data_IF_914044412496
#
_entry.id   IF_914044412496
#
_cell.length_a   1.000
_cell.length_b   1.000
_cell.length_c   1.000
_cell.angle_alpha   90.00
_cell.angle_beta   90.00
_cell.angle_gamma   90.00
#
_symmetry.space_group_name_H-M   'P 1'
#
loop_
_entity.id
_entity.type
_entity.pdbx_description
1 polymer ?
#
# COMPACT_ATOMS: atom_id res chain seq x y z
N UNK A 1 25.75 -2.97 25.13
CA UNK A 1 26.44 -2.16 23.62
C UNK A 1 25.65 -3.42 23.35
N UNK A 2 24.26 -3.20 22.60
CA UNK A 2 23.91 -3.75 21.62
C UNK A 2 24.79 -4.16 20.05
N UNK A 3 25.06 -5.08 19.96
CA UNK A 3 25.86 -5.79 18.71
C UNK A 3 24.51 -5.29 17.32
N UNK A 4 25.16 -4.35 16.83
CA UNK A 4 24.28 -4.20 15.68
C UNK A 4 24.48 -5.22 14.36
N UNK A 5 23.76 -5.56 14.53
CA UNK A 5 23.63 -6.66 13.38
C UNK A 5 24.16 -6.43 11.79
N UNK A 6 25.54 -6.93 11.65
CA UNK A 6 25.81 -6.99 10.21
C UNK A 6 25.08 -6.68 9.35
N UNK A 7 24.19 -6.23 8.59
CA UNK A 7 23.20 -6.01 7.14
C UNK A 7 23.70 -6.89 6.36
N UNK A 8 23.10 -8.12 5.87
CA UNK A 8 23.27 -9.01 4.92
C UNK A 8 22.65 -8.98 3.37
N UNK A 9 23.78 -8.46 2.44
CA UNK A 9 23.24 -8.31 0.95
C UNK A 9 23.59 -9.56 0.22
N UNK A 10 22.69 -9.54 -0.44
CA UNK A 10 22.94 -10.54 -1.71
C UNK A 10 22.43 -10.12 -2.96
N UNK A 11 22.92 -10.74 -4.31
CA UNK A 11 22.76 -9.91 -5.23
C UNK A 11 21.45 -10.92 -6.28
N UNK A 12 20.97 -10.26 -6.47
CA UNK A 12 19.84 -10.36 -8.33
C UNK A 12 20.74 -11.30 -9.08
N UNK A 13 19.71 -11.79 -10.04
CA UNK A 13 19.98 -12.43 -11.06
C UNK A 13 20.87 -11.90 -11.70
N UNK A 14 20.18 -10.19 -12.19
CA UNK A 14 20.89 -9.17 -13.14
C UNK A 14 22.24 -8.76 -11.94
N UNK A 15 22.41 -8.98 -10.85
CA UNK A 15 24.01 -8.12 -10.23
C UNK A 15 23.11 -7.39 -9.58
N UNK A 16 22.10 -6.97 -9.15
CA UNK A 16 21.64 -5.88 -7.95
C UNK A 16 22.07 -6.23 -6.98
N UNK A 17 22.50 -5.72 -5.97
CA UNK A 17 22.68 -5.86 -4.39
C UNK A 17 20.92 -5.52 -3.73
N UNK A 18 20.50 -6.54 -3.31
CA UNK A 18 19.34 -6.14 -2.14
C UNK A 18 19.74 -6.85 -0.56
N UNK A 19 19.01 -6.36 0.16
CA UNK A 19 18.85 -6.83 1.61
C UNK A 19 17.90 -8.06 1.95
N UNK A 20 18.83 -9.01 2.16
CA UNK A 20 17.81 -10.49 2.82
C UNK A 20 17.29 -10.57 3.78
N UNK A 21 17.00 -9.70 4.60
CA UNK A 21 16.14 -9.73 5.81
C UNK A 21 14.96 -8.39 5.10
N UNK A 22 14.91 -7.83 4.58
CA UNK A 22 14.03 -6.84 3.85
C UNK A 22 12.95 -8.03 2.44
N UNK A 23 14.25 -9.30 2.20
CA UNK A 23 13.41 -10.29 1.43
C UNK A 23 12.26 -10.82 2.10
N UNK A 24 12.72 -11.12 3.51
CA UNK A 24 11.72 -12.31 4.42
C UNK A 24 9.86 -11.38 4.34
N UNK A 25 10.33 -9.88 4.14
CA UNK A 25 9.02 -9.22 4.74
C UNK A 25 7.65 -9.29 3.40
N UNK A 26 6.53 -9.75 3.93
CA UNK A 26 5.58 -10.34 3.79
C UNK A 26 5.15 -9.02 2.51
N UNK A 27 5.44 -9.40 1.13
CA UNK A 27 5.16 -8.43 0.33
C UNK A 27 3.08 -8.08 0.29
N UNK A 28 2.72 -6.54 0.38
CA UNK A 28 1.48 -6.38 0.52
C UNK A 28 1.34 -6.25 -1.16
N UNK A 29 0.40 -6.42 -1.85
CA UNK A 29 -0.37 -5.72 -3.25
C UNK A 29 -1.13 -4.52 -3.31
N UNK A 30 -0.70 -3.58 -3.61
CA UNK A 30 -1.33 -2.68 -3.37
C UNK A 30 -1.71 -1.97 -4.85
N UNK A 31 -2.74 -0.96 -5.01
CA UNK A 31 -3.02 -0.92 -6.49
C UNK A 31 -1.65 0.12 -7.03
N UNK A 32 -1.42 0.71 -6.31
CA UNK A 32 0.23 1.56 -7.17
C UNK A 32 1.54 -0.05 -7.50
N UNK A 33 1.32 -0.76 -6.89
CA UNK A 33 2.54 -1.46 -6.79
C UNK A 33 1.70 -2.53 -8.64
N UNK A 34 0.88 -2.57 -8.81
CA UNK A 34 0.14 -3.20 -10.23
C UNK A 34 0.50 -2.78 -10.91
N UNK A 35 0.55 -0.71 -10.93
CA UNK A 35 -0.01 -0.11 -11.78
C UNK A 35 1.99 0.22 -12.32
N UNK A 36 3.17 -0.06 -11.30
CA UNK A 36 4.60 -0.11 -11.29
C UNK A 36 4.51 -1.30 -12.40
N UNK A 37 4.03 -2.49 -12.51
CA UNK A 37 4.42 -3.98 -12.70
C UNK A 37 4.10 -3.77 -14.19
N UNK A 38 2.56 -3.07 -14.41
CA UNK A 38 2.50 -2.47 -15.80
C UNK A 38 2.73 -1.58 -16.41
N UNK A 39 3.51 -0.87 -15.71
CA UNK A 39 4.21 0.56 -16.83
C UNK A 39 5.51 -0.17 -16.99
N UNK A 40 6.23 -0.82 -16.25
CA UNK A 40 7.35 -1.41 -16.62
C UNK A 40 7.23 -2.43 -17.91
N UNK A 41 6.33 -3.30 -17.89
CA UNK A 41 5.98 -3.85 -19.31
C UNK A 41 5.46 -3.25 -20.31
N UNK A 42 5.36 -2.19 -20.33
CA UNK A 42 4.92 -1.21 -21.38
C UNK A 42 6.35 -0.62 -21.54
N UNK A 43 6.87 -0.31 -20.84
CA UNK A 43 8.19 0.02 -20.86
C UNK A 43 9.21 -0.87 -21.56
N UNK A 44 9.28 -1.95 -21.13
CA UNK A 44 10.48 -2.83 -22.10
C UNK A 44 9.75 -3.28 -23.72
N UNK A 45 8.27 -2.92 -23.67
CA UNK A 45 7.87 -3.10 -25.32
C UNK A 45 8.34 -1.73 -25.87
N UNK A 46 8.08 -0.79 -25.56
CA UNK A 46 9.03 0.62 -26.16
C UNK A 46 10.13 0.11 -26.45
N UNK A 47 11.15 -0.01 -25.33
CA UNK A 47 12.62 -0.19 -25.96
C UNK A 47 12.95 -1.24 -26.87
N UNK A 48 11.88 -2.42 -26.87
CA UNK A 48 12.21 -3.44 -27.74
C UNK A 48 12.32 -2.59 -29.23
N UNK A 49 11.44 -1.75 -29.34
CA UNK A 49 10.74 -1.58 -30.80
C UNK A 49 11.98 0.00 -30.61
N UNK A 50 12.60 0.46 -30.05
CA UNK A 50 13.58 1.73 -30.27
C UNK A 50 15.06 1.42 -29.86
N UNK A 51 15.19 0.17 -29.25
CA UNK A 51 16.58 0.14 -28.98
C UNK A 51 16.74 -1.38 -28.69
N UNK A 52 16.50 -2.02 -30.48
CA UNK A 52 16.62 -3.50 -30.17
C UNK A 52 18.07 -4.29 -30.01
N UNK A 53 19.57 -3.28 -29.85
CA UNK A 53 20.11 -3.78 -29.02
C UNK A 53 20.68 -4.14 -28.00
N UNK A 54 19.79 -3.57 -27.05
CA UNK A 54 19.46 -3.72 -25.51
C UNK A 54 18.76 -5.41 -25.19
N UNK A 55 18.33 -6.25 -26.27
CA UNK A 55 17.65 -7.02 -26.65
C UNK A 55 18.02 -8.24 -25.51
N UNK A 56 19.41 -8.41 -24.90
CA UNK A 56 19.73 -8.93 -23.43
C UNK A 56 19.64 -8.54 -22.42
N UNK A 57 19.47 -7.37 -22.04
CA UNK A 57 19.31 -6.77 -21.24
C UNK A 57 17.27 -6.21 -21.09
N UNK A 58 16.73 -6.51 -21.89
CA UNK A 58 14.96 -6.41 -21.82
C UNK A 58 14.92 -7.54 -21.46
N UNK A 59 15.47 -8.78 -22.16
CA UNK A 59 15.07 -10.56 -21.77
C UNK A 59 15.48 -10.27 -20.46
N UNK A 60 16.81 -9.76 -19.60
CA UNK A 60 16.68 -9.91 -18.26
C UNK A 60 15.51 -9.59 -17.34
N UNK A 61 15.48 -8.14 -17.61
CA UNK A 61 14.45 -7.20 -17.32
C UNK A 61 12.88 -7.80 -16.90
N UNK A 62 12.67 -8.47 -18.21
CA UNK A 62 11.56 -9.38 -18.08
C UNK A 62 11.38 -10.55 -17.33
N UNK A 63 12.51 -11.60 -16.95
CA UNK A 63 12.65 -12.60 -16.19
C UNK A 63 12.64 -11.88 -15.04
N UNK A 64 12.99 -10.92 -14.59
CA UNK A 64 12.98 -10.25 -13.36
C UNK A 64 11.19 -9.83 -12.71
N UNK A 65 10.72 -8.77 -13.28
CA UNK A 65 9.20 -8.70 -13.99
C UNK A 65 8.78 -9.98 -13.60
N UNK A 66 8.86 -11.15 -14.06
CA UNK A 66 7.49 -12.76 -14.11
C UNK A 66 8.56 -13.47 -12.12
N UNK A 67 9.65 -13.03 -12.20
CA UNK A 67 9.87 -13.20 -10.51
C UNK A 67 9.24 -12.16 -9.60
N UNK A 68 8.75 -11.16 -9.52
CA UNK A 68 7.88 -10.52 -8.73
C UNK A 68 6.40 -11.27 -9.19
N UNK A 69 5.96 -11.21 -9.94
CA UNK A 69 4.59 -11.49 -10.57
C UNK A 69 4.69 -12.97 -9.76
N UNK A 70 5.30 -13.87 -9.87
CA UNK A 70 4.86 -15.19 -9.00
C UNK A 70 5.39 -15.28 -8.08
N UNK A 71 5.87 -14.30 -7.50
CA UNK A 71 5.86 -13.96 -5.76
C UNK A 71 4.74 -13.12 -5.41
N UNK A 72 4.23 -12.40 -6.30
CA UNK A 72 2.90 -11.79 -5.81
C UNK A 72 1.90 -12.99 -5.76
N UNK A 73 2.00 -14.12 -6.71
CA UNK A 73 0.70 -14.85 -7.31
C UNK A 73 0.92 -15.74 -5.95
N UNK A 74 2.19 -16.76 -5.24
CA UNK A 74 2.46 -16.95 -4.56
C UNK A 74 1.77 -16.54 -3.08
N UNK A 75 2.08 -15.74 -2.86
CA UNK A 75 1.67 -14.96 -1.80
C UNK A 75 0.25 -14.73 -1.66
N UNK A 76 -0.54 -14.87 -2.70
CA UNK A 76 -2.00 -14.56 -3.17
C UNK A 76 -2.78 -15.91 -3.14
N UNK A 77 -2.08 -16.95 -3.54
CA UNK A 77 -2.64 -18.83 -3.17
C UNK A 77 -2.38 -18.73 -1.64
N UNK A 78 -1.55 -18.35 -0.99
CA UNK A 78 -1.46 -18.42 0.41
C UNK A 78 -2.49 -17.77 1.11
N UNK A 79 -2.91 -16.45 0.68
CA UNK A 79 -4.00 -15.81 0.94
C UNK A 79 -5.56 -16.39 0.96
N UNK A 80 -5.68 -17.29 -0.14
CA UNK A 80 -6.82 -17.52 -0.62
C UNK A 80 -7.06 -19.22 0.10
N UNK A 81 -5.92 -19.94 0.31
CA UNK A 81 -5.80 -21.03 1.00
C UNK A 81 -5.78 -20.75 2.48
N UNK A 82 -5.62 -19.47 3.17
CA UNK A 82 -6.06 -19.29 4.58
C UNK A 82 -7.61 -18.66 4.41
N UNK A 83 -7.92 -18.26 3.61
CA UNK A 83 -9.36 -17.45 3.31
C UNK A 83 -10.71 -18.61 3.41
N UNK A 84 -10.09 -19.85 2.38
CA UNK A 84 -10.37 -21.03 2.28
C UNK A 84 -10.74 -22.47 3.85
N UNK A 85 -9.65 -22.25 4.40
CA UNK A 85 -9.61 -22.44 5.40
C UNK A 85 -10.22 -22.31 6.93
N UNK A 86 -10.24 -20.88 6.51
CA UNK A 86 -11.09 -20.04 7.47
C UNK A 86 -12.76 -19.73 7.52
N UNK A 87 -12.76 -19.83 6.17
CA UNK A 87 -14.64 -20.43 5.76
C UNK A 87 -14.66 -21.75 5.83
N UNK A 88 -13.89 -23.18 6.33
CA UNK A 88 -14.15 -24.22 6.51
C UNK A 88 -14.50 -24.29 8.22
N UNK A 89 -13.22 -23.61 8.94
CA UNK A 89 -13.41 -23.59 10.30
C UNK A 89 -14.94 -23.11 10.85
N UNK A 90 -15.18 -22.31 10.09
CA UNK A 90 -16.88 -21.58 10.51
C UNK A 90 -17.93 -22.79 9.90
N UNK A 91 -17.85 -23.02 8.83
CA UNK A 91 -18.64 -24.28 8.54
C UNK A 91 -18.76 -25.49 9.50
N UNK A 92 -17.46 -25.65 10.17
CA UNK A 92 -17.31 -27.22 10.74
C UNK A 92 -17.84 -26.46 12.34
N UNK A 93 -17.43 -25.13 12.74
CA UNK A 93 -18.34 -24.76 14.17
C UNK A 93 -19.87 -24.66 14.22
N UNK A 94 -20.40 -24.18 12.40
CA UNK A 94 -21.61 -24.02 12.58
C UNK A 94 -22.20 -25.22 12.48
N UNK A 95 -21.36 -26.33 11.62
CA UNK A 95 -22.38 -27.48 11.78
C UNK A 95 -22.35 -28.65 13.43
N UNK A 96 -21.24 -27.90 14.03
CA UNK A 96 -20.69 -28.19 15.72
C UNK A 96 -22.31 -27.85 16.80
N UNK A 97 -23.12 -26.67 16.29
CA UNK A 97 -23.48 -25.95 16.97
C UNK A 97 -25.56 -26.43 16.51
N UNK A 98 -24.96 -26.98 14.88
CA UNK A 98 -26.48 -27.18 14.53
C UNK A 98 -26.84 -28.74 15.11
N UNK A 99 -25.36 -29.96 15.17
CA UNK A 99 -25.97 -30.84 16.10
C UNK A 99 -26.36 -30.88 17.37
N UNK A 100 -25.78 -29.81 18.12
CA UNK A 100 -26.33 -30.03 19.63
C UNK A 100 -27.75 -28.85 19.45
N UNK A 101 -28.52 -28.47 18.89
CA UNK A 101 -29.84 -28.00 18.46
C UNK A 101 -30.46 -29.14 17.84
N UNK A 102 -30.06 -30.45 17.10
CA UNK A 102 -30.85 -31.47 17.00
C UNK A 102 -31.86 -32.09 17.90
N UNK A 103 -31.66 -32.05 19.15
CA UNK A 103 -32.04 -32.42 19.86
C UNK A 103 -33.31 -31.84 20.37
N UNK A 104 -34.16 -30.76 19.73
CA UNK A 104 -35.19 -30.31 19.73
C UNK A 104 -35.83 -29.70 18.33
N UNK A 105 -36.68 -30.85 17.73
CA UNK A 105 -37.28 -30.84 16.60
C UNK A 105 -37.75 -29.92 16.34
N UNK A 106 -38.31 -30.21 14.43
CA UNK A 106 -38.72 -29.40 13.66
C UNK A 106 -38.27 -28.28 13.27
N UNK A 107 -38.16 -27.68 11.94
CA UNK A 107 -38.75 -28.39 10.79
C UNK A 107 -37.74 -27.69 9.41
N UNK A 108 -38.01 -28.75 8.32
CA UNK A 108 -37.49 -28.79 7.23
C UNK A 108 -38.33 -28.31 5.99
N UNK A 109 -37.48 -26.80 5.59
CA UNK A 109 -37.83 -26.06 4.07
C UNK A 109 -36.39 -25.79 3.44
N UNK A 110 -36.52 -25.75 2.32
CA UNK A 110 -35.14 -25.30 1.41
C UNK A 110 -35.34 -23.67 0.73
N UNK A 111 -33.76 -23.11 1.11
CA UNK A 111 -33.87 -22.01 -0.10
C UNK A 111 -34.46 -20.74 0.04
N UNK A 112 -33.74 -20.04 0.72
CA UNK A 112 -33.62 -18.45 0.63
C UNK A 112 -32.94 -17.61 1.80
N UNK A 113 -31.43 -17.13 0.71
CA UNK A 113 -30.35 -16.23 1.71
C UNK A 113 -31.29 -15.14 1.89
N UNK A 114 -30.84 -14.80 2.98
CA UNK A 114 -30.30 -12.88 2.74
C UNK A 114 -32.03 -11.83 3.51
N UNK A 115 -32.27 -12.41 4.53
CA UNK A 115 -33.17 -11.52 5.64
C UNK A 115 -33.09 -11.80 7.16
N UNK A 116 -33.01 -12.98 7.53
CA UNK A 116 -33.04 -13.47 8.94
C UNK A 116 -31.81 -13.31 9.27
N UNK A 117 -30.46 -12.82 8.70
CA UNK A 117 -29.23 -12.87 9.52
C UNK A 117 -29.34 -11.45 9.93
N UNK A 118 -30.25 -10.47 9.04
CA UNK A 118 -30.08 -9.19 9.64
C UNK A 118 -31.06 -8.64 10.41
N UNK A 119 -32.20 -9.56 11.07
CA UNK A 119 -32.88 -9.56 12.33
C UNK A 119 -32.32 -10.09 13.38
N UNK A 120 -31.26 -10.81 13.33
CA UNK A 120 -30.67 -11.22 14.64
C UNK A 120 -29.38 -10.29 14.81
N UNK A 121 -28.82 -10.07 13.82
CA UNK A 121 -27.92 -8.53 14.27
C UNK A 121 -28.49 -7.19 14.57
N UNK A 122 -29.72 -7.09 14.24
CA UNK A 122 -30.37 -6.10 14.95
C UNK A 122 -31.00 -6.43 16.35
N UNK A 123 -31.36 -7.09 16.46
CA UNK A 123 -32.00 -7.94 17.65
C UNK A 123 -30.70 -8.09 18.82
N UNK A 124 -29.53 -8.79 18.31
CA UNK A 124 -28.11 -8.75 19.82
C UNK A 124 -27.98 -7.35 19.84
N UNK A 125 -27.87 -6.14 19.05
CA UNK A 125 -27.44 -4.89 18.89
C UNK A 125 -28.32 -4.15 20.21
N UNK A 126 -29.46 -4.27 19.99
CA UNK A 126 -30.64 -3.71 20.83
C UNK A 126 -30.60 -4.88 22.51
N UNK A 127 -30.22 -5.72 22.25
CA UNK A 127 -29.66 -6.36 23.36
C UNK A 127 -28.56 -5.39 23.72
N UNK A 128 -27.66 -5.47 23.33
CA UNK A 128 -25.94 -5.05 24.12
C UNK A 128 -26.52 -3.41 24.06
N UNK A 129 -27.30 -2.41 23.87
CA UNK A 129 -27.90 -1.38 23.81
C UNK A 129 -28.58 -1.18 25.23
N UNK A 130 -29.34 -2.07 25.93
CA UNK A 130 -30.02 -2.40 27.04
C UNK A 130 -29.27 -3.13 28.03
N UNK A 131 -27.97 -3.29 27.83
CA UNK A 131 -27.01 -4.17 29.00
C UNK A 131 -26.02 -3.08 28.85
N UNK A 132 -25.69 -2.11 27.97
CA UNK A 132 -24.43 -1.34 28.01
C UNK A 132 -24.95 0.23 28.79
N UNK A 133 -24.74 0.23 30.13
CA UNK A 133 -24.62 1.54 30.79
C UNK A 133 -23.89 2.70 29.52
N UNK A 134 -23.77 3.40 29.29
CA UNK A 134 -22.69 4.02 28.64
C UNK A 134 -21.46 4.57 29.51
N UNK A 135 -20.39 4.33 28.56
CA UNK A 135 -19.55 5.02 29.33
C UNK A 135 -19.91 6.56 29.85
N UNK A 136 -19.39 7.03 30.94
CA UNK A 136 -19.76 8.59 31.04
C UNK A 136 -18.78 9.43 30.50
N UNK A 137 -17.83 9.49 29.02
CA UNK A 137 -16.47 9.41 28.69
C UNK A 137 -16.81 11.16 28.07
N UNK A 138 -18.44 11.42 27.76
CA UNK A 138 -18.38 12.82 27.48
C UNK A 138 -18.20 14.06 28.29
N UNK A 139 -17.79 13.70 29.36
CA UNK A 139 -17.50 15.23 30.35
C UNK A 139 -16.08 15.53 30.25
N UNK A 140 -15.17 14.79 29.26
CA UNK A 140 -13.70 15.92 28.91
C UNK A 140 -13.60 15.97 28.12
N UNK A 141 -14.56 16.67 26.87
CA UNK A 141 -14.02 17.64 26.00
C UNK A 141 -14.10 19.04 27.15
N UNK A 142 -12.57 19.08 27.60
CA UNK A 142 -12.17 20.43 27.75
C UNK A 142 -11.38 20.93 26.29
N UNK A 143 -12.80 22.17 26.15
CA UNK A 143 -12.22 22.90 25.34
C UNK A 143 -11.09 24.03 25.42
N UNK A 144 -9.94 23.37 24.78
CA UNK A 144 -8.57 23.68 24.93
C UNK A 144 -8.40 24.84 23.65
N UNK A 145 -8.91 26.05 23.87
CA UNK A 145 -8.14 26.71 23.12
C UNK A 145 -7.71 27.62 22.04
N UNK A 146 -8.04 28.36 21.31
CA UNK A 146 -8.17 29.16 19.95
C UNK A 146 -6.39 29.12 20.47
N UNK A 147 -5.83 28.89 19.92
CA UNK A 147 -4.26 29.39 19.54
C UNK A 147 -4.95 30.84 18.01
N UNK A 148 -4.46 31.83 18.13
CA UNK A 148 -4.26 32.86 17.00
C UNK A 148 -4.24 31.79 15.45
N UNK A 149 -4.63 32.35 14.25
CA UNK A 149 -4.23 31.95 13.37
C UNK A 149 -3.03 32.20 13.15
N UNK A 150 -1.69 32.05 13.12
CA UNK A 150 -0.25 31.89 12.69
C UNK A 150 -0.51 32.52 11.14
N UNK A 151 -0.62 33.11 10.52
CA UNK A 151 -0.46 33.32 9.13
C UNK A 151 0.10 32.42 8.57
N UNK A 152 -0.69 31.29 7.61
CA UNK A 152 0.26 30.47 6.68
C UNK A 152 1.03 31.15 5.85
N UNK A 153 2.34 31.31 6.48
CA UNK A 153 3.46 31.15 5.32
C UNK A 153 3.58 30.70 4.23
N UNK A 154 2.48 30.99 3.32
CA UNK A 154 2.82 30.16 2.55
C UNK A 154 3.61 30.37 1.37
N UNK A 155 4.79 29.04 2.00
CA UNK A 155 5.64 29.21 1.15
C UNK A 155 5.94 29.36 0.22
N UNK A 156 6.32 30.45 -0.37
CA UNK A 156 6.63 30.91 -1.78
C UNK A 156 7.17 29.63 -2.49
N UNK A 157 6.83 29.24 -3.13
CA UNK A 157 6.93 27.70 -3.94
C UNK A 157 7.75 28.25 -4.91
N UNK A 158 7.26 29.21 -5.92
CA UNK A 158 8.18 30.09 -6.68
C UNK A 158 9.21 30.15 -6.36
N UNK A 159 9.84 30.73 -5.02
CA UNK A 159 11.38 31.06 -4.60
C UNK A 159 11.84 30.08 -4.38
N UNK A 160 11.09 29.29 -3.98
CA UNK A 160 11.50 27.29 -3.15
C UNK A 160 11.98 26.72 -4.83
N UNK A 161 10.89 26.62 -5.61
CA UNK A 161 11.81 26.28 -7.07
C UNK A 161 13.13 26.63 -7.77
N UNK A 162 12.89 27.86 -7.48
CA UNK A 162 13.71 28.64 -8.30
C UNK A 162 15.15 28.44 -7.28
N UNK A 163 14.89 28.29 -6.16
CA UNK A 163 16.41 28.27 -5.27
C UNK A 163 16.78 26.73 -5.56
N UNK A 164 16.23 26.03 -5.77
CA UNK A 164 16.11 24.32 -5.61
C UNK A 164 17.04 23.75 -7.02
N UNK A 165 16.27 24.55 -8.30
CA UNK A 165 16.77 24.72 -9.28
C UNK A 165 18.49 25.39 -9.65
N UNK A 166 18.46 26.91 -9.10
CA UNK A 166 19.64 27.21 -9.06
C UNK A 166 20.89 26.39 -8.35
N UNK A 167 20.41 25.64 -6.99
CA UNK A 167 21.57 24.68 -6.17
C UNK A 167 22.03 23.73 -6.88
N UNK A 168 21.37 22.62 -7.72
CA UNK A 168 21.04 21.55 -8.20
C UNK A 168 21.94 21.43 -8.99
N UNK A 169 21.74 22.89 -10.23
CA UNK A 169 22.60 22.97 -11.33
C UNK A 169 24.14 23.48 -11.08
N UNK A 170 24.42 24.33 -9.66
CA UNK A 170 25.35 24.68 -9.51
C UNK A 170 26.55 23.74 -8.75
N UNK A 171 25.80 23.10 -8.20
CA UNK A 171 26.12 21.53 -7.87
C UNK A 171 26.91 20.78 -8.86
N UNK A 172 26.17 20.54 -9.84
CA UNK A 172 26.32 19.45 -11.12
C UNK A 172 27.12 20.14 -12.28
N UNK A 173 27.71 21.52 -12.13
CA UNK A 173 28.54 21.91 -13.06
C UNK A 173 29.27 22.48 -12.73
N UNK A 174 29.76 22.22 -11.05
CA UNK A 174 31.16 23.01 -10.56
C UNK A 174 31.11 24.37 -10.56
N UNK A 175 30.26 25.18 -11.41
CA UNK A 175 30.39 26.50 -11.21
C UNK A 175 29.13 27.26 -11.03
N UNK A 176 29.54 28.84 -10.69
CA UNK A 176 28.17 29.60 -10.50
C UNK A 176 27.78 30.29 -11.93
N UNK A 177 26.26 29.68 -12.03
CA UNK A 177 25.54 30.28 -13.03
C UNK A 177 25.57 31.84 -13.57
N UNK A 178 25.48 32.18 -14.81
CA UNK A 178 25.40 33.32 -15.36
C UNK A 178 23.87 34.06 -14.95
N UNK A 179 23.81 35.37 -15.01
CA UNK A 179 22.28 35.82 -14.57
C UNK A 179 21.52 35.23 -15.76
N UNK A 180 21.75 35.02 -17.52
CA UNK A 180 21.27 34.78 -18.45
C UNK A 180 20.78 33.61 -17.95
N UNK A 181 21.43 32.83 -17.58
CA UNK A 181 21.15 31.12 -17.40
C UNK A 181 19.77 31.19 -15.76
N UNK A 182 19.99 32.20 -14.70
CA UNK A 182 19.35 32.34 -14.15
C UNK A 182 18.02 32.70 -14.32
N UNK A 183 17.81 33.76 -15.08
CA UNK A 183 16.74 34.12 -15.79
C UNK A 183 15.97 33.35 -16.66
N UNK A 184 16.49 31.97 -17.52
CA UNK A 184 16.18 31.13 -18.14
C UNK A 184 15.63 30.32 -17.09
N UNK A 185 16.34 29.82 -16.35
CA UNK A 185 15.51 28.88 -14.90
C UNK A 185 14.13 29.67 -14.61
N UNK A 186 14.09 31.06 -13.91
CA UNK A 186 12.96 31.59 -13.43
C UNK A 186 11.78 31.41 -14.81
N UNK A 187 11.89 31.60 -15.67
CA UNK A 187 10.66 31.84 -16.77
C UNK A 187 10.69 30.02 -17.07
N UNK A 188 11.26 29.29 -16.83
CA UNK A 188 11.07 27.87 -16.62
C UNK A 188 10.28 27.46 -15.78
N UNK A 189 10.66 27.54 -14.31
CA UNK A 189 9.88 27.49 -13.14
C UNK A 189 8.42 28.61 -13.20
N UNK A 190 8.22 29.38 -14.13
CA UNK A 190 7.23 30.10 -13.76
C UNK A 190 5.97 29.56 -14.87
N UNK A 191 6.38 28.65 -15.64
CA UNK A 191 5.74 28.06 -16.94
C UNK A 191 5.24 26.67 -16.09
N UNK A 192 5.63 26.07 -15.06
CA UNK A 192 5.17 24.73 -14.67
C UNK A 192 4.81 25.11 -13.10
N UNK A 193 4.60 26.52 -12.80
CA UNK A 193 3.83 26.59 -11.35
C UNK A 193 2.66 27.49 -12.26
#
# INVERSE_FOLDING_TARGET
MAKQKKQEFALTFSGYEYDKELARVPIKVFPALQALVANQHDLIEVFQKHAPEQTIFLEAHRAEMIAVEETIQKEYAKYCARKEEQKRKREENGKSAEQASAENGNHAMPGEYDELVMEEEASLDKMAAAMSPGLPSAKFETSRSQEPPVKSEEKDVRRIAIGASIKALRELLGRQLTDQEISVIEAQVDSFL
#
